data_IF_787407915733
#
_entry.id   IF_787407915733
#
_cell.length_a   1.000
_cell.length_b   1.000
_cell.length_c   1.000
_cell.angle_alpha   90.00
_cell.angle_beta   90.00
_cell.angle_gamma   90.00
#
_symmetry.space_group_name_H-M   'P 1'
#
loop_
_entity.id
_entity.type
_entity.pdbx_description
1 polymer ?
#
# COMPACT_ATOMS: atom_id res chain seq x y z
N UNK A 1 48.38 -64.22 -46.80
CA UNK A 1 48.39 -64.27 -48.31
C UNK A 1 47.66 -63.27 -48.34
N UNK A 2 48.23 -62.40 -49.20
CA UNK A 2 47.56 -61.69 -50.91
C UNK A 2 46.41 -60.77 -51.00
N UNK A 3 46.12 -59.18 -51.16
CA UNK A 3 47.12 -58.35 -51.65
C UNK A 3 46.08 -57.86 -52.30
N UNK A 4 46.27 -56.50 -52.55
CA UNK A 4 45.14 -55.57 -53.54
C UNK A 4 44.98 -54.17 -53.20
N UNK A 5 45.90 -52.96 -53.15
CA UNK A 5 45.97 -52.09 -54.17
C UNK A 5 44.60 -50.97 -54.80
N UNK A 6 44.47 -49.89 -54.30
CA UNK A 6 44.95 -48.97 -54.99
C UNK A 6 44.06 -48.35 -56.11
N UNK A 7 43.68 -47.26 -55.64
CA UNK A 7 44.05 -45.91 -56.78
C UNK A 7 42.91 -44.97 -56.50
N UNK A 8 43.36 -43.91 -56.20
CA UNK A 8 42.83 -42.09 -56.66
C UNK A 8 41.44 -41.40 -56.51
N UNK A 9 41.35 -40.64 -55.82
CA UNK A 9 42.22 -39.27 -56.52
C UNK A 9 41.91 -37.95 -55.95
N UNK A 10 42.59 -37.35 -55.92
CA UNK A 10 42.55 -36.03 -54.74
C UNK A 10 41.23 -34.86 -55.00
N UNK A 11 40.70 -34.06 -54.51
CA UNK A 11 39.98 -32.48 -54.09
C UNK A 11 40.35 -32.51 -52.66
N UNK A 12 41.19 -31.40 -52.45
CA UNK A 12 41.36 -29.80 -52.39
C UNK A 12 40.19 -28.85 -51.65
N UNK A 13 39.90 -28.86 -50.61
CA UNK A 13 39.67 -27.21 -50.59
C UNK A 13 40.34 -27.18 -48.73
N UNK A 14 41.21 -26.00 -48.87
CA UNK A 14 41.49 -25.49 -47.31
C UNK A 14 40.87 -25.31 -46.38
N UNK A 15 40.63 -25.69 -45.05
CA UNK A 15 41.89 -25.18 -44.24
C UNK A 15 42.09 -23.99 -43.37
N UNK A 16 41.31 -23.94 -42.27
CA UNK A 16 41.47 -22.90 -41.38
C UNK A 16 40.13 -22.15 -41.25
N UNK A 17 39.16 -22.31 -40.07
CA UNK A 17 39.80 -21.64 -38.64
C UNK A 17 38.88 -20.36 -38.78
N UNK A 18 37.77 -20.18 -38.36
CA UNK A 18 36.38 -19.23 -37.91
C UNK A 18 35.79 -19.96 -36.76
N UNK A 19 35.32 -20.49 -36.02
CA UNK A 19 34.63 -20.44 -34.82
C UNK A 19 33.94 -18.82 -34.61
N UNK A 20 32.61 -18.76 -35.44
CA UNK A 20 32.17 -17.52 -35.54
C UNK A 20 31.97 -17.44 -33.98
N UNK A 21 31.95 -16.27 -33.11
CA UNK A 21 31.40 -16.69 -31.43
C UNK A 21 29.29 -16.52 -31.40
N UNK A 22 29.20 -17.39 -30.79
CA UNK A 22 27.55 -17.23 -30.43
C UNK A 22 27.50 -16.16 -29.20
N UNK A 23 28.02 -15.05 -29.52
CA UNK A 23 27.79 -13.55 -29.01
C UNK A 23 26.84 -12.75 -29.11
N UNK A 24 26.22 -12.99 -30.62
CA UNK A 24 25.34 -12.21 -30.79
C UNK A 24 24.38 -11.91 -30.26
N UNK A 25 24.73 -11.54 -28.95
CA UNK A 25 23.46 -11.06 -28.04
C UNK A 25 23.11 -9.73 -28.52
N UNK A 26 21.71 -10.30 -29.15
CA UNK A 26 20.76 -8.94 -29.37
C UNK A 26 21.14 -7.96 -28.35
N UNK A 27 21.80 -6.79 -27.97
CA UNK A 27 21.67 -6.06 -26.99
C UNK A 27 20.15 -5.22 -27.15
N UNK A 28 19.45 -6.05 -25.80
CA UNK A 28 18.04 -5.58 -25.55
C UNK A 28 18.55 -4.22 -24.92
N UNK A 29 17.76 -3.30 -25.86
CA UNK A 29 17.95 -2.08 -25.14
C UNK A 29 17.14 -1.76 -23.80
N UNK A 30 18.02 -1.77 -23.11
CA UNK A 30 18.01 -1.36 -21.66
C UNK A 30 16.61 -0.47 -21.89
N UNK A 31 15.54 -0.56 -20.83
CA UNK A 31 14.26 -0.23 -20.83
C UNK A 31 14.67 1.45 -19.82
N UNK A 32 14.25 2.35 -20.38
CA UNK A 32 14.68 3.87 -19.94
C UNK A 32 14.71 3.64 -18.39
N UNK A 33 16.25 3.91 -17.94
CA UNK A 33 16.40 3.90 -16.62
C UNK A 33 15.11 4.41 -15.84
N UNK A 34 14.99 3.70 -14.74
CA UNK A 34 13.65 4.65 -13.97
C UNK A 34 14.27 5.57 -12.84
N UNK A 35 14.68 6.37 -13.49
CA UNK A 35 15.51 7.70 -12.89
C UNK A 35 14.26 8.13 -12.64
N UNK A 36 13.88 8.69 -11.70
CA UNK A 36 12.70 9.58 -10.97
C UNK A 36 14.03 10.92 -10.78
N UNK A 37 13.03 12.02 -11.16
CA UNK A 37 14.04 13.28 -11.31
C UNK A 37 14.59 13.29 -9.41
N UNK A 38 13.69 13.24 -8.79
CA UNK A 38 14.77 13.16 -6.92
C UNK A 38 15.93 13.43 -7.30
N UNK A 39 16.82 14.15 -6.36
CA UNK A 39 18.15 13.82 -5.79
C UNK A 39 18.31 12.47 -4.84
N UNK A 40 19.70 12.05 -5.43
CA UNK A 40 20.23 10.52 -4.55
C UNK A 40 19.79 10.90 -2.90
N UNK A 41 20.48 12.10 -2.33
CA UNK A 41 19.52 11.98 -0.99
C UNK A 41 18.46 11.84 -0.94
N UNK A 42 17.70 12.39 -1.58
CA UNK A 42 16.10 12.45 -1.41
C UNK A 42 15.42 10.78 -1.36
N UNK A 43 16.32 10.36 -2.53
CA UNK A 43 16.14 8.67 -3.08
C UNK A 43 16.55 8.00 -1.55
N UNK A 44 17.67 7.83 -1.47
CA UNK A 44 18.48 7.59 0.04
C UNK A 44 17.47 7.79 1.63
N UNK A 45 16.85 8.97 1.51
CA UNK A 45 15.92 8.76 2.85
C UNK A 45 14.89 8.21 2.47
N UNK A 46 13.87 7.71 1.59
CA UNK A 46 12.76 7.22 1.16
C UNK A 46 13.11 5.66 1.26
N UNK A 47 14.77 5.32 0.49
CA UNK A 47 14.64 4.28 0.73
C UNK A 47 15.06 3.53 2.31
N UNK A 48 15.90 4.47 3.01
CA UNK A 48 15.96 4.42 4.60
C UNK A 48 14.60 3.97 5.30
N UNK A 49 13.68 5.21 4.90
CA UNK A 49 12.47 5.03 5.64
C UNK A 49 11.20 3.93 5.36
N UNK A 50 11.65 3.25 4.07
CA UNK A 50 10.81 2.24 3.59
C UNK A 50 11.14 1.03 4.26
N UNK A 51 12.57 0.72 4.69
CA UNK A 51 13.46 -0.26 4.97
C UNK A 51 12.92 -0.48 6.72
N UNK A 52 12.60 0.40 7.24
CA UNK A 52 12.61 0.75 8.23
C UNK A 52 10.85 0.33 9.47
N UNK A 53 10.99 -0.09 9.93
CA UNK A 53 9.77 -0.01 10.72
C UNK A 53 9.02 1.05 11.54
N UNK A 54 7.61 1.82 11.54
CA UNK A 54 7.51 3.33 12.36
C UNK A 54 7.96 3.31 13.27
N UNK A 55 7.89 2.82 14.14
CA UNK A 55 8.54 2.80 15.88
C UNK A 55 9.56 3.55 15.97
N UNK A 56 10.52 2.66 14.33
CA UNK A 56 12.31 2.74 14.59
C UNK A 56 12.28 3.93 13.87
N UNK A 57 11.68 4.88 13.31
CA UNK A 57 11.72 6.16 12.62
C UNK A 57 12.40 7.37 13.45
N UNK A 58 13.50 8.11 13.14
CA UNK A 58 13.68 9.14 13.90
C UNK A 58 12.61 10.51 13.57
N UNK A 59 11.92 10.51 14.37
CA UNK A 59 10.81 11.94 14.41
C UNK A 59 10.86 13.61 13.71
N UNK A 60 12.35 13.54 13.99
CA UNK A 60 12.94 14.71 12.93
C UNK A 60 13.09 14.62 11.65
N UNK A 61 13.40 13.49 11.03
CA UNK A 61 13.49 12.53 9.07
C UNK A 61 11.57 12.71 8.77
N UNK A 62 10.44 12.54 9.73
CA UNK A 62 9.30 12.07 9.31
C UNK A 62 8.42 13.74 8.54
N UNK A 63 9.17 14.99 9.11
CA UNK A 63 8.61 15.73 8.34
C UNK A 63 9.21 16.17 6.47
N UNK A 64 10.46 15.98 6.40
CA UNK A 64 11.62 15.93 5.37
C UNK A 64 10.69 14.41 4.36
N UNK A 65 10.35 13.48 4.81
CA UNK A 65 9.91 12.46 4.49
C UNK A 65 8.41 12.55 3.76
N UNK A 66 7.68 13.33 4.31
CA UNK A 66 6.48 13.78 4.04
C UNK A 66 6.51 14.96 3.16
N UNK A 67 7.67 15.96 2.89
CA UNK A 67 7.18 16.89 1.75
C UNK A 67 7.82 16.18 0.41
N UNK A 68 8.04 15.19 0.19
CA UNK A 68 8.60 14.48 -0.88
C UNK A 68 7.74 14.33 -1.86
N UNK A 69 8.00 14.92 -2.90
CA UNK A 69 6.82 14.74 -4.02
C UNK A 69 6.58 13.09 -4.37
N UNK A 70 5.33 12.24 -4.69
CA UNK A 70 6.09 11.28 -5.05
C UNK A 70 5.89 10.79 -6.54
N UNK A 71 5.38 11.52 -7.15
CA UNK A 71 5.81 11.70 -8.75
C UNK A 71 7.49 11.57 -9.16
N UNK A 72 8.40 12.31 -8.43
CA UNK A 72 9.88 12.81 -8.36
C UNK A 72 10.07 11.63 -8.24
N UNK A 73 9.49 10.62 -7.74
CA UNK A 73 10.42 8.84 -7.06
C UNK A 73 10.62 8.29 -8.65
N UNK A 74 11.78 7.28 -8.34
CA UNK A 74 11.88 6.02 -9.50
C UNK A 74 10.34 5.43 -9.19
N UNK A 75 9.87 4.47 -10.20
CA UNK A 75 8.59 3.92 -10.28
C UNK A 75 8.37 2.47 -9.23
N UNK A 76 9.79 2.22 -8.98
CA UNK A 76 9.64 1.12 -7.67
C UNK A 76 9.81 1.50 -6.04
N UNK A 77 9.61 2.56 -6.18
CA UNK A 77 9.66 3.60 -4.97
C UNK A 77 7.95 4.22 -4.77
N UNK A 78 7.29 4.51 -5.55
CA UNK A 78 6.47 5.05 -5.65
C UNK A 78 5.13 4.88 -4.44
N UNK A 79 5.22 3.51 -5.37
CA UNK A 79 4.01 3.01 -4.22
C UNK A 79 4.16 2.62 -3.09
N UNK A 80 5.20 1.76 -2.35
CA UNK A 80 5.92 2.03 -0.93
C UNK A 80 5.90 3.20 -0.45
N UNK A 81 6.27 4.55 -1.21
CA UNK A 81 6.31 5.61 -0.36
C UNK A 81 4.90 6.02 -0.27
N UNK A 82 3.77 6.01 -1.25
CA UNK A 82 2.22 6.46 -0.85
C UNK A 82 1.85 5.78 0.48
N UNK A 83 2.00 4.29 0.69
CA UNK A 83 1.42 3.78 1.42
C UNK A 83 2.17 3.89 2.71
N UNK A 84 3.63 3.91 2.91
CA UNK A 84 4.23 4.45 3.86
C UNK A 84 3.47 5.47 4.31
N UNK A 85 3.59 7.28 3.44
CA UNK A 85 2.99 8.12 4.03
C UNK A 85 1.45 7.78 4.50
N UNK A 86 0.89 7.38 3.77
CA UNK A 86 -0.75 6.98 4.46
C UNK A 86 -0.59 6.47 5.79
N UNK A 87 0.10 5.52 5.93
CA UNK A 87 0.16 4.96 7.64
C UNK A 87 0.94 5.69 8.84
N UNK A 88 1.98 6.70 8.35
CA UNK A 88 1.94 7.92 9.13
C UNK A 88 0.86 8.71 9.46
N UNK A 89 0.50 9.25 8.02
CA UNK A 89 -0.89 10.52 8.23
C UNK A 89 -1.73 9.71 9.78
N UNK A 90 -2.06 8.18 8.98
CA UNK A 90 -2.69 7.32 9.65
C UNK A 90 -2.83 7.71 11.41
N UNK A 91 -1.01 7.51 11.56
CA UNK A 91 -0.90 7.37 12.69
C UNK A 91 -0.94 8.60 13.61
N UNK A 92 -0.49 9.71 13.03
CA UNK A 92 -0.67 10.68 13.27
C UNK A 92 -2.16 11.14 13.56
N UNK A 93 -2.98 11.16 12.75
CA UNK A 93 -4.59 10.81 13.52
C UNK A 93 -4.82 10.19 14.60
N UNK A 94 -4.45 9.32 14.54
CA UNK A 94 -5.33 8.47 15.66
C UNK A 94 -4.55 8.86 16.40
N UNK A 95 -3.20 9.52 16.84
CA UNK A 95 -2.69 9.87 18.06
C UNK A 95 -3.48 11.44 18.44
N UNK A 96 -3.71 12.30 17.38
CA UNK A 96 -4.46 13.44 17.38
C UNK A 96 -6.07 13.12 18.21
N UNK A 97 -6.74 12.04 17.21
CA UNK A 97 -7.94 11.36 18.11
C UNK A 97 -7.85 10.95 19.60
N UNK A 98 -6.78 10.37 19.91
CA UNK A 98 -6.55 10.33 21.19
C UNK A 98 -6.98 11.41 22.39
N UNK A 99 -6.38 12.70 21.74
CA UNK A 99 -6.28 13.80 22.55
C UNK A 99 -7.75 14.47 22.37
N UNK A 100 -8.23 14.69 21.35
CA UNK A 100 -9.61 15.00 21.11
C UNK A 100 -10.55 14.93 22.17
N UNK A 101 -11.23 15.39 22.62
CA UNK A 101 -12.94 15.12 23.97
C UNK A 101 -13.61 14.59 22.92
N UNK A 102 -14.28 13.13 23.45
CA UNK A 102 -15.43 12.31 22.89
C UNK A 102 -16.13 12.59 21.91
N UNK A 103 -16.78 14.05 22.15
CA UNK A 103 -17.53 14.87 21.04
C UNK A 103 -16.82 16.01 20.09
N UNK A 104 -16.41 15.45 18.99
CA UNK A 104 -15.68 15.77 18.15
C UNK A 104 -15.74 17.17 17.22
N UNK A 105 -17.21 17.33 17.27
CA UNK A 105 -17.70 17.81 16.21
C UNK A 105 -19.19 19.08 16.16
N UNK A 106 -19.65 18.75 17.65
CA UNK A 106 -20.77 19.92 17.91
C UNK A 106 -20.15 20.97 17.43
N UNK A 107 -21.66 21.40 16.41
CA UNK A 107 -22.01 22.64 15.88
C UNK A 107 -20.86 23.21 14.69
N UNK A 108 -20.43 22.35 14.30
CA UNK A 108 -19.57 22.12 12.75
C UNK A 108 -20.72 21.48 11.93
N UNK A 109 -20.67 22.78 10.94
CA UNK A 109 -21.67 22.14 9.73
C UNK A 109 -20.91 20.85 8.79
N UNK A 110 -21.60 19.85 8.79
CA UNK A 110 -21.37 18.74 7.30
C UNK A 110 -20.93 19.05 6.22
N UNK A 111 -19.76 19.72 5.54
CA UNK A 111 -19.20 19.88 4.45
C UNK A 111 -18.09 19.14 3.77
N UNK A 112 -17.98 18.31 4.44
CA UNK A 112 -16.63 17.29 4.17
C UNK A 112 -17.14 16.46 2.80
N UNK A 113 -17.07 16.22 1.56
CA UNK A 113 -17.21 15.58 0.48
C UNK A 113 -16.01 14.08 0.81
N UNK A 114 -16.10 12.59 0.83
CA UNK A 114 -15.54 11.83 1.45
C UNK A 114 -15.03 11.56 0.15
N UNK A 115 -13.95 11.32 0.79
CA UNK A 115 -12.37 11.21 -0.35
C UNK A 115 -11.78 9.72 -0.90
N UNK A 116 -12.90 9.17 -1.73
CA UNK A 116 -12.28 7.79 -2.60
C UNK A 116 -11.21 7.61 -3.25
N UNK A 117 -10.31 7.15 -2.73
CA UNK A 117 -8.92 6.68 -3.32
C UNK A 117 -8.79 5.92 -4.57
N UNK A 118 -8.78 6.54 -6.01
CA UNK A 118 -8.38 5.31 -6.70
C UNK A 118 -7.04 4.59 -6.80
N UNK A 119 -6.73 3.12 -6.34
CA UNK A 119 -5.54 2.99 -6.25
C UNK A 119 -5.64 1.29 -6.91
N UNK A 120 -4.24 0.63 -6.66
CA UNK A 120 -3.99 -0.40 -7.28
C UNK A 120 -4.25 -1.85 -6.25
N UNK A 121 -4.42 -2.77 -7.10
CA UNK A 121 -4.31 -4.17 -6.03
C UNK A 121 -3.21 -4.21 -5.11
N UNK A 122 -2.08 -3.70 -6.00
CA UNK A 122 -1.26 -4.13 -5.30
C UNK A 122 -0.76 -2.64 -3.78
N UNK A 123 -1.71 -1.75 -3.81
CA UNK A 123 -1.91 -0.86 -2.74
C UNK A 123 -2.01 -1.66 -1.86
N UNK A 124 -3.26 -1.94 -1.88
CA UNK A 124 -4.51 -2.94 -1.22
C UNK A 124 -3.23 -3.79 -0.10
N UNK A 125 -2.49 -4.47 -0.98
CA UNK A 125 -1.68 -5.81 -0.31
C UNK A 125 -0.93 -4.95 0.55
N UNK A 126 0.11 -3.93 0.18
CA UNK A 126 0.89 -2.52 0.94
C UNK A 126 0.13 -2.75 2.21
N UNK A 127 -0.55 -1.86 2.29
CA UNK A 127 -1.88 -1.11 3.37
C UNK A 127 -1.59 -3.02 3.95
N UNK A 128 -2.45 -4.01 3.87
CA UNK A 128 -2.24 -5.24 4.36
C UNK A 128 -1.09 -5.17 5.50
N UNK A 129 0.46 -4.64 5.19
CA UNK A 129 1.74 -4.90 5.65
C UNK A 129 1.78 -3.95 6.38
N UNK A 130 0.85 -3.02 6.31
CA UNK A 130 1.27 -1.99 7.36
C UNK A 130 0.25 -1.96 8.40
N UNK A 131 -0.37 -3.09 8.41
CA UNK A 131 -1.65 -3.17 10.00
C UNK A 131 -2.64 -2.63 9.40
N UNK A 132 -3.21 -2.09 7.92
CA UNK A 132 -4.83 -2.06 7.80
C UNK A 132 -5.57 -3.45 7.49
N UNK A 133 -6.32 -3.37 7.94
CA UNK A 133 -7.60 -4.27 8.08
C UNK A 133 -8.46 -4.33 6.89
N UNK A 134 -9.24 -4.72 6.06
CA UNK A 134 -10.54 -4.83 5.35
C UNK A 134 -11.69 -5.27 6.35
N UNK A 135 -12.46 -4.12 6.35
CA UNK A 135 -13.68 -4.14 7.45
C UNK A 135 -14.73 -4.51 5.74
N UNK A 136 -15.98 -5.11 5.98
CA UNK A 136 -17.48 -5.05 5.18
C UNK A 136 -18.20 -4.19 5.16
N UNK A 137 -19.44 -3.74 4.20
CA UNK A 137 -20.25 -2.58 4.35
C UNK A 137 -21.23 -3.02 5.99
N UNK A 138 -21.16 -3.94 6.17
CA UNK A 138 -22.06 -4.29 7.25
C UNK A 138 -21.54 -3.72 8.50
N UNK A 139 -20.11 -3.70 8.68
CA UNK A 139 -19.09 -2.88 9.84
C UNK A 139 -19.13 -1.61 9.53
N UNK A 140 -18.71 -1.52 8.84
CA UNK A 140 -18.70 0.20 8.27
C UNK A 140 -20.28 0.73 8.91
N UNK A 141 -21.47 0.15 8.45
CA UNK A 141 -22.96 0.47 8.72
C UNK A 141 -23.41 0.45 10.34
N UNK A 142 -22.36 -0.86 11.08
CA UNK A 142 -22.85 -0.74 12.54
C UNK A 142 -21.91 0.12 13.03
N UNK A 143 -20.62 0.72 12.78
CA UNK A 143 -19.66 1.83 13.25
C UNK A 143 -20.20 3.11 12.99
N UNK A 144 -21.23 3.57 12.33
CA UNK A 144 -21.97 4.72 12.08
C UNK A 144 -22.93 4.78 13.15
N UNK A 145 -23.69 3.48 13.21
CA UNK A 145 -25.13 3.33 13.98
C UNK A 145 -24.13 3.62 15.56
N UNK A 146 -23.24 2.80 15.82
CA UNK A 146 -22.66 3.06 17.36
C UNK A 146 -22.13 4.43 17.58
N UNK A 147 -21.29 4.99 16.47
CA UNK A 147 -20.25 6.11 16.89
C UNK A 147 -21.51 7.30 16.64
N UNK A 148 -22.42 7.27 15.59
CA UNK A 148 -23.37 8.54 14.87
C UNK A 148 -22.39 9.39 14.07
N UNK A 149 -21.58 8.99 13.55
CA UNK A 149 -20.40 9.59 12.72
C UNK A 149 -21.15 9.28 11.08
N UNK A 150 -20.93 10.23 10.46
CA UNK A 150 -21.08 9.74 9.00
C UNK A 150 -20.21 9.43 8.51
N UNK A 151 -19.86 8.66 7.35
CA UNK A 151 -18.91 8.17 6.29
C UNK A 151 -17.43 8.80 6.70
N UNK A 152 -18.31 10.20 6.10
CA UNK A 152 -16.85 10.90 5.81
C UNK A 152 -16.46 11.59 7.04
N UNK A 153 -17.49 11.64 8.35
CA UNK A 153 -16.36 11.82 9.44
C UNK A 153 -15.68 10.89 10.06
N UNK A 154 -15.99 9.24 9.87
CA UNK A 154 -14.78 7.81 10.02
C UNK A 154 -13.72 8.42 9.13
N UNK A 155 -13.69 8.60 7.78
CA UNK A 155 -12.61 9.09 7.08
C UNK A 155 -11.70 10.59 7.68
N UNK A 156 -12.40 11.24 8.24
CA UNK A 156 -11.77 12.44 8.64
C UNK A 156 -11.52 12.28 9.91
N UNK A 157 -12.09 11.72 10.95
CA UNK A 157 -11.82 11.72 12.35
C UNK A 157 -10.67 10.25 12.67
N UNK A 158 -11.18 8.83 12.09
CA UNK A 158 -10.29 8.09 12.36
C UNK A 158 -9.53 7.73 11.04
N UNK A 159 -9.20 6.44 10.83
CA UNK A 159 -8.08 5.60 10.17
C UNK A 159 -8.71 5.30 8.92
N UNK A 160 -10.49 5.45 8.91
CA UNK A 160 -10.87 4.38 7.72
C UNK A 160 -10.79 4.98 6.42
N UNK A 161 -10.01 4.01 5.30
CA UNK A 161 -9.55 4.47 4.08
C UNK A 161 -10.54 3.94 3.14
N UNK A 162 -11.12 4.72 2.03
CA UNK A 162 -11.65 4.20 1.28
C UNK A 162 -11.40 3.97 -0.48
N UNK A 163 -10.83 2.91 -0.74
CA UNK A 163 -10.01 2.26 -1.38
C UNK A 163 -10.76 1.89 -3.23
N UNK A 164 -11.21 2.39 -3.96
CA UNK A 164 -11.88 1.95 -5.24
C UNK A 164 -10.63 1.13 -6.08
N UNK A 165 -10.47 0.06 -6.08
CA UNK A 165 -9.75 -0.71 -7.21
C UNK A 165 -10.16 -0.69 -8.59
N UNK A 166 -9.87 -0.30 -9.72
CA UNK A 166 -10.17 -0.33 -10.94
C UNK A 166 -10.54 -1.94 -11.54
N UNK A 167 -11.50 -2.54 -12.48
CA UNK A 167 -11.56 -3.78 -12.82
C UNK A 167 -10.21 -4.05 -13.18
N UNK A 168 -9.72 -5.25 -13.55
CA UNK A 168 -8.70 -6.15 -13.66
C UNK A 168 -9.11 -6.57 -15.34
N UNK A 169 -10.36 -7.08 -15.64
CA UNK A 169 -11.17 -7.31 -16.53
C UNK A 169 -12.22 -6.59 -16.95
N UNK A 170 -12.50 -6.28 -18.57
CA UNK A 170 -13.29 -5.62 -19.12
C UNK A 170 -14.72 -6.32 -18.97
N UNK A 171 -15.50 -5.21 -18.56
CA UNK A 171 -16.98 -5.73 -17.82
C UNK A 171 -17.11 -6.13 -16.15
N UNK A 172 -16.01 -6.09 -15.43
CA UNK A 172 -16.34 -6.20 -14.29
C UNK A 172 -16.20 -4.76 -13.70
N UNK A 173 -17.01 -4.68 -12.58
CA UNK A 173 -17.08 -3.06 -11.64
C UNK A 173 -15.84 -3.06 -10.92
N UNK A 174 -15.59 -1.68 -10.97
CA UNK A 174 -14.48 -1.30 -10.00
C UNK A 174 -14.93 -1.98 -8.44
N UNK A 175 -13.68 -2.36 -7.58
CA UNK A 175 -14.53 -2.86 -6.27
C UNK A 175 -14.44 -1.92 -5.51
N UNK A 176 -14.85 -1.63 -4.51
CA UNK A 176 -14.24 -0.81 -3.38
C UNK A 176 -14.14 -1.41 -1.90
N UNK A 177 -13.40 -1.00 -1.38
CA UNK A 177 -12.84 -1.37 -0.27
C UNK A 177 -12.64 -0.92 1.22
N UNK A 178 -13.12 -1.10 1.99
CA UNK A 178 -12.81 -0.27 3.05
C UNK A 178 -12.05 -1.17 3.98
N UNK A 179 -11.00 -0.09 4.62
CA UNK A 179 -9.69 -0.21 5.01
C UNK A 179 -9.26 0.94 6.53
N UNK A 180 -9.49 -0.48 7.68
CA UNK A 180 -9.43 0.09 9.47
C UNK A 180 -7.83 -0.24 9.66
N UNK A 181 -6.84 1.17 10.49
CA UNK A 181 -5.90 0.39 10.74
C UNK A 181 -6.24 -0.16 12.05
N UNK A 182 -4.94 -1.20 12.20
CA UNK A 182 -4.86 -2.05 13.46
C UNK A 182 -4.96 -1.52 14.89
N UNK A 183 -4.34 -0.28 14.63
CA UNK A 183 -4.39 0.91 16.36
C UNK A 183 -5.80 1.41 16.22
N UNK A 184 -6.60 1.39 16.02
CA UNK A 184 -7.82 2.34 15.65
C UNK A 184 -8.47 1.95 16.69
N UNK A 185 -9.06 2.99 17.71
CA UNK A 185 -10.44 2.39 18.38
C UNK A 185 -11.51 2.06 18.36
N UNK A 186 -11.62 2.44 16.66
CA UNK A 186 -13.16 1.45 15.91
C UNK A 186 -12.81 0.36 15.64
N UNK A 187 -11.71 -0.15 16.17
CA UNK A 187 -11.11 -1.85 16.02
C UNK A 187 -12.06 -2.16 17.28
N UNK A 188 -12.09 -1.67 18.44
CA UNK A 188 -12.82 -2.29 19.29
C UNK A 188 -14.66 -2.45 19.14
N UNK A 189 -15.07 -1.85 18.75
CA UNK A 189 -16.33 -2.08 17.55
C UNK A 189 -15.97 -2.99 16.84
N UNK A 190 -15.59 -3.15 15.96
CA UNK A 190 -15.92 -4.19 14.78
C UNK A 190 -15.40 -5.18 15.23
N UNK A 191 -14.66 -5.44 16.73
CA UNK A 191 -14.37 -6.56 17.22
C UNK A 191 -15.34 -7.29 17.83
N UNK A 192 -16.24 -6.59 18.54
CA UNK A 192 -18.06 -6.67 19.00
C UNK A 192 -19.08 -7.39 18.13
N UNK A 193 -18.87 -6.49 16.69
CA UNK A 193 -19.73 -7.20 15.93
C UNK A 193 -19.50 -8.67 15.26
N UNK A 194 -17.99 -8.56 15.08
CA UNK A 194 -17.61 -9.94 14.47
C UNK A 194 -17.80 -11.30 16.11
N UNK A 195 -18.13 -10.70 17.30
CA UNK A 195 -18.20 -11.56 17.78
C UNK A 195 -19.52 -12.04 18.21
N UNK A 196 -20.44 -11.73 17.34
CA UNK A 196 -22.17 -11.84 17.63
C UNK A 196 -22.76 -10.73 18.40
N UNK A 197 -23.54 -10.17 18.35
CA UNK A 197 -24.46 -9.36 18.74
C UNK A 197 -25.13 -9.85 20.12
N UNK A 198 -24.93 -11.28 20.83
CA UNK A 198 -25.77 -11.65 21.80
C UNK A 198 -24.92 -12.10 23.08
N UNK A 199 -23.52 -11.29 22.97
CA UNK A 199 -23.00 -11.46 24.23
C UNK A 199 -22.31 -9.95 25.25
N UNK A 200 -23.56 -9.03 24.68
CA UNK A 200 -23.39 -7.75 25.26
C UNK A 200 -23.79 -7.58 26.52
N UNK A 201 -24.00 -8.42 27.20
CA UNK A 201 -25.12 -8.37 28.55
C UNK A 201 -24.31 -8.27 29.87
N UNK A 202 -22.99 -7.84 29.71
CA UNK A 202 -21.93 -8.10 30.61
C UNK A 202 -21.09 -6.23 30.58
N UNK A 203 -20.93 -6.01 31.73
CA UNK A 203 -19.99 -4.45 31.21
C UNK A 203 -18.70 -4.36 31.01
N UNK A 204 -18.97 -3.76 29.87
CA UNK A 204 -17.20 -3.65 28.96
C UNK A 204 -17.27 -2.37 28.23
N UNK A 205 -17.78 -1.52 28.18
CA UNK A 205 -17.67 -0.49 26.66
C UNK A 205 -17.41 0.70 27.35
N UNK A 206 -18.34 1.28 28.80
CA UNK A 206 -18.36 2.28 29.11
C UNK A 206 -17.73 2.61 30.57
N UNK A 207 -16.82 2.06 30.85
CA UNK A 207 -15.60 1.86 31.87
C UNK A 207 -14.25 2.50 30.94
N UNK A 208 -14.07 2.35 29.86
CA UNK A 208 -12.58 2.31 29.20
C UNK A 208 -13.53 4.15 28.69
N UNK A 209 -12.91 5.21 29.12
CA UNK A 209 -13.53 6.47 28.12
C UNK A 209 -13.01 6.77 26.70
N UNK A 210 -13.41 5.89 25.69
CA UNK A 210 -13.64 5.69 24.64
C UNK A 210 -15.26 5.81 24.04
N UNK A 211 -15.72 7.18 24.02
CA UNK A 211 -16.74 7.38 23.38
C UNK A 211 -16.56 7.71 22.59
N UNK A 212 -15.52 6.87 20.76
CA UNK A 212 -15.67 7.72 19.85
C UNK A 212 -17.10 8.65 19.10
N UNK A 213 -17.45 9.55 19.33
CA UNK A 213 -18.47 10.09 19.28
C UNK A 213 -18.18 11.33 18.18
N UNK A 214 -18.77 11.13 17.25
CA UNK A 214 -19.34 12.23 16.34
C UNK A 214 -20.38 12.79 16.36
N UNK A 215 -20.54 13.93 16.97
CA UNK A 215 -21.66 14.91 17.66
C UNK A 215 -22.23 14.59 18.91
#
# INVERSE_FOLDING_TARGET
MNRGSCVLLAALLLGLSGAGPAWAKKAKAAAPADLGTADADTINLVETFLARPTSELPPEAVPPFMAVDPATLPVRLREKYRVKRTELLTLKKINEGRQKPPLRRLGVEETATCEVKRESAQFLKLMGQMGFAEITHDEEGFLMDKTKCSECELQAEFSLQIVEVPPVKKGQLAERHLLLNGNDPLWALVGLYRQGREKTTGTSFFGIGMQPACR
#
